data_IF_112152193620
#
_entry.id   IF_112152193620
#
_cell.length_a   1.000
_cell.length_b   1.000
_cell.length_c   1.000
_cell.angle_alpha   90.00
_cell.angle_beta   90.00
_cell.angle_gamma   90.00
#
_symmetry.space_group_name_H-M   'P 1'
#
loop_
_entity.id
_entity.type
_entity.pdbx_description
1 polymer ?
#
# COMPACT_ATOMS: atom_id res chain seq x y z
N UNK A 1 -9.51 26.49 18.38
CA UNK A 1 -8.07 26.87 18.47
C UNK A 1 -7.50 25.53 18.51
N UNK A 2 -6.96 25.02 17.41
CA UNK A 2 -6.16 25.71 16.66
C UNK A 2 -5.12 24.94 16.82
N UNK A 3 -4.35 24.52 15.22
CA UNK A 3 -3.44 23.55 15.09
C UNK A 3 -3.23 22.17 15.58
N UNK A 4 -3.66 21.10 15.03
CA UNK A 4 -2.89 19.87 14.54
C UNK A 4 -2.33 20.01 13.90
N UNK A 5 -1.11 20.62 13.94
CA UNK A 5 0.02 20.77 12.94
C UNK A 5 -0.02 19.20 12.24
N UNK A 6 -0.40 18.90 11.13
CA UNK A 6 0.34 18.17 10.83
C UNK A 6 2.01 17.20 10.54
N UNK A 7 1.97 15.82 10.99
CA UNK A 7 3.47 15.96 11.67
C UNK A 7 4.19 15.76 10.36
N UNK A 8 5.13 16.80 10.40
CA UNK A 8 5.71 16.96 9.04
C UNK A 8 7.07 16.00 8.89
N UNK A 9 6.80 15.12 7.70
CA UNK A 9 7.34 14.03 7.85
C UNK A 9 8.94 14.06 6.95
N UNK A 10 9.05 15.41 6.75
CA UNK A 10 10.29 15.85 6.38
C UNK A 10 11.31 15.73 7.34
N UNK A 11 10.94 16.51 8.62
CA UNK A 11 11.50 16.75 9.92
C UNK A 11 11.44 15.86 10.51
N UNK A 12 10.62 14.47 10.29
CA UNK A 12 10.79 13.35 11.24
C UNK A 12 12.10 12.50 10.65
N UNK A 13 11.88 12.82 8.79
CA UNK A 13 12.89 11.29 8.20
C UNK A 13 14.48 12.29 8.90
N UNK A 14 14.53 13.80 9.02
CA UNK A 14 15.83 14.43 9.06
C UNK A 14 15.98 14.05 10.33
N UNK A 15 15.09 13.76 11.55
CA UNK A 15 15.45 13.44 12.77
C UNK A 15 16.45 12.11 12.76
N UNK A 16 15.56 11.27 12.20
CA UNK A 16 16.27 9.97 11.97
C UNK A 16 17.31 10.11 11.45
N UNK A 17 17.46 10.65 10.23
CA UNK A 17 18.87 10.70 9.83
C UNK A 17 20.23 10.57 10.60
N UNK A 18 19.77 11.10 11.26
CA UNK A 18 21.32 11.67 12.89
C UNK A 18 21.15 9.99 13.45
N UNK A 19 20.11 9.49 13.25
CA UNK A 19 20.08 8.12 14.14
C UNK A 19 20.15 7.04 13.94
N UNK A 20 21.04 6.57 12.96
CA UNK A 20 21.30 5.39 11.92
C UNK A 20 20.63 3.80 12.59
N UNK A 21 20.49 3.89 14.15
CA UNK A 21 20.04 2.58 14.51
C UNK A 21 18.53 2.79 14.93
N UNK A 22 17.80 3.79 14.49
CA UNK A 22 16.74 4.25 15.05
C UNK A 22 15.65 4.10 14.25
N UNK A 23 14.10 3.00 14.39
CA UNK A 23 12.84 3.47 13.44
C UNK A 23 12.42 4.11 14.60
N UNK A 24 11.28 4.76 13.42
CA UNK A 24 9.99 5.47 14.43
C UNK A 24 8.43 5.14 13.41
N UNK A 25 8.05 4.12 13.90
CA UNK A 25 6.52 3.83 13.71
C UNK A 25 5.49 4.95 14.68
N UNK A 26 4.31 5.27 13.53
CA UNK A 26 3.69 6.10 13.91
C UNK A 26 1.96 6.26 13.70
N UNK A 27 0.82 5.99 14.94
CA UNK A 27 -0.05 5.92 14.61
C UNK A 27 -0.73 7.02 14.43
N UNK A 28 -2.31 6.90 13.51
CA UNK A 28 -2.79 7.78 13.56
C UNK A 28 -3.00 9.04 14.50
N UNK A 29 -3.12 10.01 13.95
CA UNK A 29 -3.43 11.65 14.97
C UNK A 29 -5.11 11.41 15.02
N UNK A 30 -5.82 11.35 16.33
CA UNK A 30 -7.09 11.33 16.63
C UNK A 30 -6.81 12.05 18.32
N UNK A 31 -7.85 12.61 18.42
CA UNK A 31 -8.91 13.54 19.32
C UNK A 31 -8.85 12.55 21.00
N UNK A 32 -8.57 13.12 22.26
CA UNK A 32 -8.95 12.70 23.09
C UNK A 32 -8.26 11.72 23.85
N UNK A 33 -8.24 11.31 25.06
CA UNK A 33 -7.82 10.37 25.80
C UNK A 33 -7.56 8.60 24.78
N UNK A 34 -9.12 8.47 24.52
CA UNK A 34 -9.55 7.26 23.38
C UNK A 34 -8.58 7.30 21.67
N UNK A 35 -8.21 8.53 21.60
CA UNK A 35 -7.78 9.13 20.65
C UNK A 35 -6.06 8.30 20.92
N UNK A 36 -5.72 8.91 21.62
CA UNK A 36 -4.17 8.97 22.50
C UNK A 36 -3.91 6.82 22.62
N UNK A 37 -5.04 6.16 23.07
CA UNK A 37 -4.45 5.03 23.34
C UNK A 37 -4.84 4.41 21.95
N UNK A 38 -5.77 4.33 21.18
CA UNK A 38 -6.05 3.87 19.67
C UNK A 38 -4.44 4.14 18.91
N UNK A 39 -3.69 5.93 18.99
CA UNK A 39 -2.62 5.99 18.03
C UNK A 39 -1.72 5.29 18.69
N UNK A 40 -1.65 5.22 19.65
CA UNK A 40 -0.36 4.39 20.53
C UNK A 40 -0.37 2.45 20.42
N UNK A 41 -1.35 2.50 20.16
CA UNK A 41 -1.60 1.04 19.79
C UNK A 41 -1.32 0.65 18.17
N UNK A 42 -1.93 1.50 17.45
CA UNK A 42 -1.33 1.54 16.01
C UNK A 42 -0.05 1.64 15.69
N UNK A 43 0.24 2.39 16.35
CA UNK A 43 2.13 2.49 16.33
C UNK A 43 3.03 1.36 16.90
N UNK A 44 2.50 0.69 17.84
CA UNK A 44 2.93 -0.62 17.69
C UNK A 44 2.40 -2.07 17.11
N UNK A 45 1.68 -1.63 16.54
CA UNK A 45 1.54 -2.88 15.45
C UNK A 45 2.38 -2.15 14.07
N UNK A 46 2.29 -0.84 13.93
CA UNK A 46 3.09 -0.40 12.69
C UNK A 46 4.50 -1.23 12.89
N UNK A 47 5.10 -0.42 14.31
CA UNK A 47 6.43 -1.60 14.72
C UNK A 47 6.65 -2.89 14.53
N UNK A 48 5.77 -3.87 15.03
CA UNK A 48 5.57 -5.31 15.09
C UNK A 48 5.64 -5.73 13.26
N UNK A 49 5.01 -5.03 12.65
CA UNK A 49 4.41 -5.27 11.17
C UNK A 49 5.90 -5.28 10.29
N UNK A 50 6.51 -4.12 10.65
CA UNK A 50 8.01 -3.65 9.98
C UNK A 50 8.86 -4.82 10.58
N UNK A 51 8.99 -4.78 11.44
CA UNK A 51 9.61 -6.07 12.44
C UNK A 51 9.79 -7.11 11.86
N UNK A 52 8.56 -7.77 11.74
CA UNK A 52 8.15 -9.30 11.05
C UNK A 52 8.45 -9.32 9.28
N UNK A 53 8.39 -7.76 8.95
CA UNK A 53 8.47 -7.60 7.12
C UNK A 53 10.57 -7.66 6.87
N UNK A 54 11.02 -7.18 8.05
CA UNK A 54 12.17 -6.70 8.19
C UNK A 54 12.93 -5.71 7.10
N UNK A 55 11.83 -5.23 6.74
CA UNK A 55 11.12 -3.44 6.61
C UNK A 55 13.11 -2.65 6.47
N UNK A 56 13.28 -2.17 5.32
CA UNK A 56 14.66 -1.59 5.63
C UNK A 56 13.87 0.33 5.97
N UNK A 57 12.62 0.35 5.88
CA UNK A 57 11.48 1.76 6.19
C UNK A 57 12.38 1.90 7.73
N UNK A 58 12.69 3.24 7.41
CA UNK A 58 12.96 3.67 9.22
C UNK A 58 12.20 4.61 9.42
N UNK A 59 10.90 5.27 8.52
CA UNK A 59 9.99 5.46 8.83
C UNK A 59 8.55 5.18 8.60
N UNK A 60 7.74 4.69 9.31
CA UNK A 60 6.52 4.40 9.11
C UNK A 60 5.09 4.76 9.57
N UNK A 61 4.18 5.36 9.11
CA UNK A 61 3.05 5.58 9.61
C UNK A 61 1.87 3.92 9.57
N UNK A 62 1.08 4.33 10.08
CA UNK A 62 -0.27 3.08 10.53
C UNK A 62 -0.90 3.16 9.05
N UNK A 63 -1.09 4.18 8.82
CA UNK A 63 -1.95 4.46 7.18
C UNK A 63 -1.29 3.75 5.98
N UNK A 64 -0.06 3.76 6.28
CA UNK A 64 0.48 3.07 5.11
C UNK A 64 1.21 1.67 4.87
N UNK A 65 0.95 1.24 6.48
CA UNK A 65 0.42 -0.49 6.89
C UNK A 65 -0.22 -1.42 7.66
N UNK A 66 -1.12 -0.35 7.62
CA UNK A 66 -2.43 -0.89 7.97
C UNK A 66 -2.53 -1.99 7.36
N UNK A 67 -2.81 -1.75 6.20
CA UNK A 67 -3.49 -3.41 5.49
C UNK A 67 -2.45 -4.45 5.66
N UNK A 68 -1.13 -3.92 5.59
CA UNK A 68 -0.09 -5.21 5.67
C UNK A 68 -0.29 -5.48 7.12
N UNK A 69 -0.23 -4.86 8.35
CA UNK A 69 -0.85 -5.52 9.44
C UNK A 69 -1.73 -6.61 9.42
N UNK A 70 -2.91 -6.28 8.80
CA UNK A 70 -4.17 -7.45 8.77
C UNK A 70 -3.48 -8.47 8.03
N UNK A 71 -3.05 -8.23 6.22
CA UNK A 71 -2.44 -9.60 5.78
C UNK A 71 -1.35 -10.01 6.51
N UNK A 72 -0.58 -9.52 7.35
CA UNK A 72 0.49 -10.15 7.75
C UNK A 72 0.63 -10.35 8.83
N UNK A 73 -0.45 -11.06 9.43
CA UNK A 73 -1.49 -11.75 10.86
C UNK A 73 -1.42 -13.21 9.88
N UNK A 74 -1.75 -13.42 8.69
CA UNK A 74 -2.20 -14.38 8.22
C UNK A 74 -1.62 -14.78 6.72
N UNK A 75 -0.34 -14.53 6.61
CA UNK A 75 0.13 -14.48 4.97
C UNK A 75 -0.46 -15.84 4.15
N UNK A 76 -0.78 -16.53 4.52
CA UNK A 76 -2.40 -18.04 3.75
C UNK A 76 -3.46 -17.64 3.71
N UNK A 77 -4.39 -17.08 4.75
CA UNK A 77 -5.14 -16.75 4.65
C UNK A 77 -5.11 -15.46 3.44
N UNK A 78 -4.23 -13.90 3.49
CA UNK A 78 -4.04 -13.16 2.43
C UNK A 78 -3.95 -13.44 0.83
N UNK A 79 -3.08 -14.40 0.61
CA UNK A 79 -2.83 -15.16 -0.36
C UNK A 79 -3.83 -15.73 -0.87
N UNK A 80 -4.97 -16.73 -0.36
CA UNK A 80 -5.97 -17.30 -0.43
C UNK A 80 -7.06 -15.90 -1.01
N UNK A 81 -7.31 -14.74 -0.16
CA UNK A 81 -8.03 -14.15 -0.42
C UNK A 81 -8.07 -13.30 -1.32
N UNK A 82 -6.48 -12.89 -1.58
CA UNK A 82 -6.25 -12.57 -3.12
C UNK A 82 -6.34 -12.85 -4.28
N UNK A 83 -6.54 -14.36 -3.89
CA UNK A 83 -6.38 -15.40 -5.47
C UNK A 83 -7.69 -15.58 -5.64
N UNK A 84 -8.78 -15.77 -4.44
CA UNK A 84 -9.99 -16.01 -4.81
C UNK A 84 -11.37 -15.25 -5.12
N UNK A 85 -10.43 -13.58 -4.69
CA UNK A 85 -11.13 -12.71 -4.94
C UNK A 85 -10.46 -11.68 -6.31
N UNK A 86 -9.21 -12.01 -6.50
CA UNK A 86 -9.01 -11.26 -8.37
C UNK A 86 -9.09 -12.38 -9.02
N UNK A 87 -8.81 -13.76 -8.82
CA UNK A 87 -8.67 -14.21 -10.01
C UNK A 87 -7.48 -14.42 -11.09
N UNK A 88 -7.89 -14.02 -12.54
CA UNK A 88 -7.02 -14.18 -13.29
C UNK A 88 -6.44 -12.62 -13.34
N UNK A 89 -7.35 -11.46 -12.46
CA UNK A 89 -7.09 -10.67 -12.84
C UNK A 89 -5.77 -10.23 -11.81
N UNK A 90 -5.28 -11.43 -11.15
CA UNK A 90 -4.26 -11.33 -10.27
C UNK A 90 -2.74 -11.15 -11.32
N UNK A 91 -2.73 -12.23 -12.17
CA UNK A 91 -1.32 -12.20 -13.04
C UNK A 91 -1.72 -11.48 -14.06
N UNK A 92 -2.80 -10.57 -14.57
CA UNK A 92 -2.64 -9.51 -15.33
C UNK A 92 -1.85 -8.45 -15.73
N UNK A 93 -1.85 -7.45 -16.79
CA UNK A 93 -0.89 -6.89 -16.28
C UNK A 93 -1.03 -5.64 -15.77
N UNK A 94 -0.45 -4.48 -15.29
CA UNK A 94 -0.35 -3.44 -13.98
C UNK A 94 -1.61 -2.48 -14.51
N UNK A 95 -1.53 -2.43 -16.04
CA UNK A 95 -2.24 -1.40 -16.48
C UNK A 95 -3.59 -1.88 -16.06
N UNK A 96 -4.18 -2.93 -16.29
CA UNK A 96 -5.09 -3.53 -15.94
C UNK A 96 -5.30 -3.57 -14.44
N UNK A 97 -4.89 -3.85 -13.35
CA UNK A 97 -5.09 -4.31 -12.38
C UNK A 97 -5.35 -2.40 -11.30
N UNK A 98 -4.04 -0.98 -11.91
CA UNK A 98 -3.74 0.55 -12.20
C UNK A 98 -5.58 0.58 -12.78
N UNK A 99 -6.02 0.55 -13.72
CA UNK A 99 -7.18 0.85 -13.90
C UNK A 99 -8.26 0.61 -13.44
N UNK A 100 -8.86 -0.53 -12.72
CA UNK A 100 -9.97 -0.69 -11.92
C UNK A 100 -10.06 -0.31 -10.72
N UNK A 101 -8.51 -0.67 -10.11
CA UNK A 101 -8.35 0.18 -8.90
C UNK A 101 -8.59 1.96 -8.75
N UNK A 102 -8.23 2.32 -9.56
CA UNK A 102 -8.54 3.47 -10.05
C UNK A 102 -9.84 4.29 -10.03
N UNK A 103 -10.35 3.29 -11.07
CA UNK A 103 -12.38 3.02 -11.27
C UNK A 103 -12.84 2.83 -9.96
N UNK A 104 -12.18 2.35 -9.03
CA UNK A 104 -13.20 2.27 -7.77
C UNK A 104 -13.02 3.62 -6.67
N UNK A 105 -11.36 3.82 -7.04
CA UNK A 105 -10.92 4.72 -6.06
C UNK A 105 -12.06 6.58 -6.16
N UNK A 106 -12.30 6.16 -7.38
CA UNK A 106 -12.90 7.15 -8.11
C UNK A 106 -14.22 7.28 -8.52
N UNK A 107 -15.00 6.36 -7.27
CA UNK A 107 -16.32 5.92 -6.72
C UNK A 107 -17.10 5.42 -7.71
N UNK A 108 -16.75 4.89 -8.63
CA UNK A 108 -16.76 3.70 -10.23
C UNK A 108 -17.19 4.95 -10.94
N UNK A 109 -16.30 6.59 -11.52
CA UNK A 109 -16.64 6.96 -12.37
C UNK A 109 -15.28 7.31 -13.41
N UNK A 110 -16.09 6.03 -14.38
CA UNK A 110 -15.10 6.19 -15.90
C UNK A 110 -14.47 7.53 -16.17
N UNK A 111 -15.26 8.51 -16.04
CA UNK A 111 -14.52 9.83 -16.25
C UNK A 111 -13.64 10.46 -15.32
N UNK A 112 -14.06 10.69 -14.45
CA UNK A 112 -12.33 10.70 -13.56
C UNK A 112 -11.74 10.06 -13.25
N UNK A 113 -11.95 8.64 -13.26
CA UNK A 113 -10.22 7.49 -13.59
C UNK A 113 -9.77 7.76 -14.51
N UNK A 114 -10.61 7.99 -15.88
CA UNK A 114 -9.54 8.23 -17.33
C UNK A 114 -8.91 9.48 -17.07
N UNK A 115 -9.16 10.68 -16.55
CA UNK A 115 -9.21 11.76 -16.60
C UNK A 115 -7.18 11.67 -15.57
N UNK A 116 -7.71 10.50 -14.58
CA UNK A 116 -6.55 10.81 -13.35
C UNK A 116 -5.34 10.02 -14.09
N UNK A 117 -5.74 9.37 -15.17
CA UNK A 117 -4.57 7.79 -15.36
C UNK A 117 -4.47 8.65 -16.35
N UNK A 118 -4.04 10.04 -16.76
CA UNK A 118 -4.21 10.61 -17.94
C UNK A 118 -4.16 9.68 -19.42
N UNK A 119 -5.37 9.03 -19.33
CA UNK A 119 -5.69 8.29 -21.07
C UNK A 119 -6.74 8.70 -21.41
N UNK A 120 -7.45 8.43 -22.76
CA UNK A 120 -8.63 8.91 -23.42
C UNK A 120 -9.69 8.09 -22.93
N UNK A 121 -10.84 8.27 -22.80
CA UNK A 121 -12.21 7.70 -22.13
C UNK A 121 -12.21 6.27 -22.75
N UNK A 122 -12.24 6.58 -23.98
CA UNK A 122 -12.19 5.06 -24.83
C UNK A 122 -11.09 3.92 -24.09
N UNK A 123 -10.13 4.45 -24.67
CA UNK A 123 -8.84 3.70 -24.01
C UNK A 123 -8.99 2.96 -22.63
N UNK A 124 -9.47 4.13 -22.00
CA UNK A 124 -9.79 3.53 -20.13
C UNK A 124 -10.72 2.43 -20.27
N UNK A 125 -11.96 2.69 -20.75
CA UNK A 125 -13.28 1.86 -20.96
C UNK A 125 -13.22 0.65 -21.52
N UNK A 126 -11.86 0.10 -22.44
CA UNK A 126 -11.78 -0.91 -22.87
C UNK A 126 -10.76 -1.89 -22.31
N UNK A 127 -9.92 -0.99 -21.28
CA UNK A 127 -8.88 -1.88 -20.24
C UNK A 127 -9.96 -1.83 -18.95
N UNK A 128 -10.70 -1.30 -18.54
CA UNK A 128 -11.67 -1.66 -17.76
C UNK A 128 -12.44 -2.85 -17.52
N UNK A 129 -13.07 -3.05 -19.03
CA UNK A 129 -13.85 -3.85 -19.19
C UNK A 129 -13.29 -5.09 -19.37
N UNK A 130 -11.85 -5.08 -19.98
CA UNK A 130 -11.02 -6.09 -19.94
C UNK A 130 -10.78 -6.52 -18.51
N UNK A 131 -10.73 -5.19 -17.41
CA UNK A 131 -10.03 -5.74 -16.00
C UNK A 131 -10.97 -7.04 -15.55
N UNK A 132 -12.63 -6.21 -16.07
CA UNK A 132 -13.89 -6.84 -14.94
C UNK A 132 -13.96 -8.06 -15.56
N UNK A 133 -13.20 -8.41 -17.15
CA UNK A 133 -13.92 -9.85 -17.45
C UNK A 133 -12.61 -10.99 -16.42
N UNK A 134 -11.79 -10.59 -16.58
CA UNK A 134 -11.02 -11.09 -15.72
C UNK A 134 -11.39 -11.64 -13.73
N UNK A 135 -12.29 -10.86 -13.53
CA UNK A 135 -12.95 -10.92 -12.02
C UNK A 135 -13.81 -12.48 -12.04
N UNK A 136 -13.42 -13.54 -10.76
CA UNK A 136 -14.22 -14.59 -10.78
C UNK A 136 -15.94 -13.82 -10.23
N UNK A 137 -15.88 -12.93 -9.95
CA UNK A 137 -17.22 -11.96 -9.72
C UNK A 137 -17.67 -11.10 -10.04
N UNK A 138 -18.99 -10.55 -10.59
CA UNK A 138 -19.31 -8.96 -10.70
C UNK A 138 -18.90 -8.04 -9.69
N UNK A 139 -17.98 -6.87 -10.23
CA UNK A 139 -17.74 -6.19 -9.66
C UNK A 139 -18.57 -5.03 -8.68
N UNK A 140 -19.92 -5.41 -9.48
CA UNK A 140 -20.83 -4.83 -8.32
C UNK A 140 -21.01 -4.91 -7.06
N UNK A 141 -21.02 -6.04 -6.77
CA UNK A 141 -21.14 -6.52 -5.12
C UNK A 141 -19.95 -6.83 -4.93
N UNK A 142 -18.67 -6.81 -5.27
CA UNK A 142 -17.32 -7.20 -4.53
C UNK A 142 -16.02 -6.23 -4.50
N UNK A 143 -16.41 -4.77 -5.19
CA UNK A 143 -15.86 -3.61 -5.66
C UNK A 143 -15.09 -3.50 -4.02
N UNK A 144 -15.27 -3.29 -2.68
CA UNK A 144 -14.65 -3.29 -1.52
C UNK A 144 -13.50 -4.26 -1.72
N UNK A 145 -13.98 -5.52 -1.73
CA UNK A 145 -13.03 -7.13 -1.66
C UNK A 145 -11.91 -7.16 -2.48
N UNK A 146 -12.06 -6.35 -4.11
CA UNK A 146 -11.13 -6.38 -5.12
C UNK A 146 -10.44 -5.21 -4.77
N UNK A 147 -11.05 -3.64 -4.14
CA UNK A 147 -9.87 -2.75 -4.03
C UNK A 147 -9.04 -3.02 -2.92
N UNK A 148 -9.47 -3.99 -1.85
CA UNK A 148 -8.77 -4.75 -0.70
C UNK A 148 -7.55 -5.50 -1.62
N UNK A 149 -7.82 -6.06 -2.49
CA UNK A 149 -6.88 -7.47 -3.14
C UNK A 149 -5.90 -6.71 -3.81
N UNK A 150 -6.69 -5.52 -4.67
CA UNK A 150 -5.69 -5.04 -5.70
C UNK A 150 -4.40 -3.95 -4.48
N UNK A 151 -5.23 -2.88 -3.56
CA UNK A 151 -4.19 -2.75 -2.87
C UNK A 151 -2.79 -3.78 -2.52
N UNK A 152 -3.54 -5.08 -1.92
CA UNK A 152 -2.52 -5.86 -1.18
C UNK A 152 -1.77 -6.58 -2.14
N UNK A 153 -2.00 -6.86 -3.14
CA UNK A 153 -1.46 -7.40 -4.29
C UNK A 153 0.00 -6.16 -4.72
N UNK A 154 -0.39 -4.97 -4.92
CA UNK A 154 0.96 -4.04 -5.13
C UNK A 154 1.39 -3.70 -4.34
N UNK A 155 1.53 -4.24 -2.67
CA UNK A 155 2.39 -4.33 -1.58
C UNK A 155 3.51 -5.32 -1.62
N UNK A 156 2.86 -6.28 -2.25
CA UNK A 156 3.29 -7.64 -2.81
C UNK A 156 4.42 -7.38 -3.25
N UNK A 157 4.16 -6.90 -4.62
CA UNK A 157 5.20 -6.44 -6.18
C UNK A 157 6.43 -5.53 -5.49
N UNK A 158 6.13 -4.10 -4.41
CA UNK A 158 7.01 -3.38 -3.86
C UNK A 158 7.56 -4.13 -3.12
N UNK A 159 7.74 -5.23 -2.73
CA UNK A 159 8.54 -6.28 -2.06
C UNK A 159 9.65 -6.73 -2.88
N UNK A 160 9.09 -7.34 -3.48
CA UNK A 160 9.77 -8.28 -4.70
C UNK A 160 10.60 -7.53 -5.15
N UNK A 161 10.62 -5.75 -5.23
CA UNK A 161 11.52 -5.20 -5.65
C UNK A 161 12.38 -4.68 -5.04
N UNK A 162 11.93 -4.61 -3.57
CA UNK A 162 12.78 -3.53 -2.53
C UNK A 162 13.92 -5.01 -2.15
N UNK A 163 13.53 -6.84 -2.64
CA UNK A 163 14.37 -7.36 -2.12
C UNK A 163 15.37 -7.74 -3.21
N UNK A 164 14.90 -7.00 -4.38
CA UNK A 164 16.09 -7.29 -5.73
C UNK A 164 17.20 -6.42 -5.89
N UNK A 165 17.66 -5.10 -5.27
CA UNK A 165 18.15 -4.45 -5.19
C UNK A 165 19.43 -5.04 -5.27
N UNK A 166 20.17 -4.71 -6.42
CA UNK A 166 22.13 -5.63 -6.71
C UNK A 166 22.53 -4.92 -6.10
N UNK A 167 23.36 -5.84 -5.45
CA UNK A 167 25.16 -5.72 -5.22
C UNK A 167 25.90 -4.52 -4.95
N UNK A 168 26.30 -4.53 -3.91
CA UNK A 168 27.56 -3.99 -2.98
C UNK A 168 28.85 -4.16 -4.03
N UNK A 169 28.99 -2.57 -4.26
CA UNK A 169 30.29 -2.09 -5.14
C UNK A 169 31.62 -2.43 -4.43
N UNK A 170 32.27 -3.05 -4.04
CA UNK A 170 33.61 -3.74 -3.60
C UNK A 170 34.30 -2.16 -4.19
N UNK A 171 34.73 -1.06 -3.53
CA UNK A 171 35.99 -0.49 -4.11
C UNK A 171 37.05 -0.95 -3.38
N UNK A 172 38.02 -1.61 -4.13
CA UNK A 172 39.20 -1.46 -4.32
C UNK A 172 39.84 -0.76 -3.95
N UNK A 173 40.59 -0.31 -3.40
CA UNK A 173 41.72 0.38 -3.61
C UNK A 173 43.07 -0.12 -3.94
N UNK A 174 43.76 0.40 -4.93
CA UNK A 174 45.11 0.23 -5.17
C UNK A 174 46.25 1.04 -4.27
N UNK A 175 47.45 0.52 -4.02
CA UNK A 175 48.33 1.02 -3.35
C UNK A 175 49.24 2.01 -3.38
#
# INVERSE_FOLDING_TARGET
MTDADGLDIDTVQAAVDNAPGARIAIGTTANGVEGFRRSHLEALITQRTLSRLRSTQRVAFFADVKMVALISQNPDAASEFITSTLGDLESASPDLQTALLTFINEQCNASRAAKRLHTHRNTFLRRLESAQRLLPRPLDHTSVHVAVALEALQWRGNKAHALSSPGRRSNSVPA
#
